data_IF_194713473823
#
_entry.id   IF_194713473823
#
_cell.length_a   1.000
_cell.length_b   1.000
_cell.length_c   1.000
_cell.angle_alpha   90.00
_cell.angle_beta   90.00
_cell.angle_gamma   90.00
#
_symmetry.space_group_name_H-M   'P 1'
#
loop_
_entity.id
_entity.type
_entity.pdbx_description
1 polymer ?
#
# COMPACT_ATOMS: atom_id res chain seq x y z
N UNK A 1 -43.19 -21.40 -2.50
CA UNK A 1 -42.92 -20.87 -1.53
C UNK A 1 -41.50 -21.48 -1.22
N UNK A 2 -40.99 -22.87 -0.63
CA UNK A 2 -40.02 -22.83 0.04
C UNK A 2 -38.79 -23.61 -0.98
N UNK A 3 -38.99 -23.98 -2.32
CA UNK A 3 -37.86 -24.06 -3.64
C UNK A 3 -37.17 -22.87 -4.04
N UNK A 4 -38.31 -21.35 -4.01
CA UNK A 4 -37.56 -20.04 -3.97
C UNK A 4 -36.43 -19.74 -3.10
N UNK A 5 -37.38 -20.14 -1.81
CA UNK A 5 -36.19 -19.74 -0.51
C UNK A 5 -34.63 -20.34 -0.52
N UNK A 6 -35.04 -21.57 -1.27
CA UNK A 6 -33.70 -22.62 -1.02
C UNK A 6 -32.84 -21.51 -2.39
N UNK A 7 -33.16 -21.37 -3.35
CA UNK A 7 -32.28 -21.31 -4.44
C UNK A 7 -31.76 -19.75 -3.92
N UNK A 8 -32.50 -18.61 -3.33
CA UNK A 8 -32.31 -18.03 -2.65
C UNK A 8 -30.93 -18.18 -2.17
N UNK A 9 -30.75 -19.00 -1.40
CA UNK A 9 -30.11 -19.11 -0.15
C UNK A 9 -28.48 -19.21 -0.37
N UNK A 10 -28.93 -20.52 -1.78
CA UNK A 10 -27.43 -21.34 -2.16
C UNK A 10 -27.14 -19.84 -2.90
N UNK A 11 -27.56 -18.90 -4.00
CA UNK A 11 -27.30 -18.22 -4.40
C UNK A 11 -26.26 -17.25 -3.73
N UNK A 12 -26.89 -16.39 -2.14
CA UNK A 12 -26.51 -16.12 -1.78
C UNK A 12 -25.07 -16.66 -1.39
N UNK A 13 -24.99 -18.21 -1.00
CA UNK A 13 -23.71 -18.77 -0.82
C UNK A 13 -22.63 -18.51 -1.84
N UNK A 14 -23.42 -18.63 -3.19
CA UNK A 14 -22.37 -18.69 -4.27
C UNK A 14 -21.61 -17.52 -4.07
N UNK A 15 -22.73 -16.37 -3.67
CA UNK A 15 -22.01 -14.89 -4.17
C UNK A 15 -20.81 -14.49 -2.83
N UNK A 16 -21.21 -14.75 -1.77
CA UNK A 16 -20.13 -15.20 -0.57
C UNK A 16 -18.91 -15.88 -1.13
N UNK A 17 -19.39 -17.00 -1.19
CA UNK A 17 -17.91 -17.90 -1.92
C UNK A 17 -17.05 -16.97 -2.85
N UNK A 18 -17.88 -16.49 -3.82
CA UNK A 18 -17.03 -15.85 -5.21
C UNK A 18 -16.30 -14.53 -4.36
N UNK A 19 -17.19 -13.85 -3.52
CA UNK A 19 -16.30 -12.45 -3.27
C UNK A 19 -15.12 -13.34 -2.49
N UNK A 20 -15.13 -14.35 -1.25
CA UNK A 20 -14.01 -14.59 -0.66
C UNK A 20 -12.92 -15.28 -1.50
N UNK A 21 -12.80 -15.75 -2.28
CA UNK A 21 -11.89 -16.47 -3.38
C UNK A 21 -11.40 -15.58 -4.08
N UNK A 22 -12.22 -14.24 -4.53
CA UNK A 22 -12.02 -13.41 -5.40
C UNK A 22 -10.18 -12.39 -4.80
N UNK A 23 -10.50 -12.39 -3.23
CA UNK A 23 -9.66 -11.38 -2.77
C UNK A 23 -8.05 -12.26 -2.90
N UNK A 24 -8.21 -13.59 -2.38
CA UNK A 24 -7.26 -14.25 -2.74
C UNK A 24 -6.85 -14.55 -3.89
N UNK A 25 -7.60 -14.75 -4.67
CA UNK A 25 -7.16 -14.60 -6.34
C UNK A 25 -6.06 -13.06 -7.04
N UNK A 26 -6.58 -12.11 -6.24
CA UNK A 26 -5.88 -10.80 -6.58
C UNK A 26 -4.92 -10.42 -5.64
N UNK A 27 -4.65 -10.67 -4.28
CA UNK A 27 -3.70 -10.25 -3.74
C UNK A 27 -2.69 -11.22 -3.39
N UNK A 28 -1.52 -10.92 -3.58
CA UNK A 28 -0.62 -11.91 -3.27
C UNK A 28 0.86 -11.21 -2.22
N UNK A 29 0.02 -11.27 -1.17
CA UNK A 29 0.98 -10.18 0.08
C UNK A 29 2.49 -10.71 0.28
N UNK A 30 3.31 -10.48 0.17
CA UNK A 30 4.59 -11.33 1.13
C UNK A 30 4.69 -10.31 2.21
N UNK A 31 4.29 -10.71 3.67
CA UNK A 31 4.95 -10.58 4.63
C UNK A 31 5.83 -10.15 5.54
N UNK A 32 7.03 -10.61 5.08
CA UNK A 32 8.90 -9.76 5.04
C UNK A 32 8.75 -8.77 4.92
N UNK A 33 9.36 -7.91 5.68
CA UNK A 33 9.75 -6.68 5.40
C UNK A 33 10.88 -6.72 5.49
N UNK A 34 11.93 -6.50 4.85
CA UNK A 34 13.24 -6.56 5.30
C UNK A 34 13.99 -4.78 6.49
N UNK A 35 15.01 -4.34 6.77
CA UNK A 35 15.01 -3.04 6.86
C UNK A 35 15.86 -2.58 5.23
N UNK A 36 15.78 -1.41 5.38
CA UNK A 36 16.37 -0.44 3.76
C UNK A 36 17.55 -1.02 3.61
N UNK A 37 18.21 -0.77 4.43
CA UNK A 37 19.93 -0.84 4.33
C UNK A 37 20.29 -2.27 4.27
N UNK A 38 18.69 -3.40 4.20
CA UNK A 38 19.39 -4.70 3.79
C UNK A 38 19.36 -5.20 2.54
N UNK A 39 18.55 -4.16 1.95
CA UNK A 39 17.93 -4.34 0.50
C UNK A 39 19.03 -3.29 -0.68
N UNK A 40 19.90 -2.68 0.10
CA UNK A 40 20.52 -1.53 -1.04
C UNK A 40 19.89 -0.09 -0.86
N UNK A 41 19.14 -0.38 -0.27
CA UNK A 41 18.32 0.62 -0.06
C UNK A 41 18.42 1.83 1.31
N UNK A 42 19.93 2.23 1.89
CA UNK A 42 19.75 2.77 3.04
C UNK A 42 19.55 4.21 3.20
N UNK A 43 19.21 4.82 2.06
CA UNK A 43 18.42 6.16 2.05
C UNK A 43 17.32 6.40 2.30
N UNK A 44 16.69 5.02 2.56
CA UNK A 44 15.01 5.10 3.07
C UNK A 44 14.48 5.15 4.43
N UNK A 45 14.57 5.77 4.90
CA UNK A 45 13.47 5.65 6.54
C UNK A 45 12.42 5.03 6.62
N UNK A 46 12.40 3.80 7.50
CA UNK A 46 11.19 3.57 7.74
C UNK A 46 10.15 4.37 8.81
N UNK A 47 9.21 4.31 7.88
CA UNK A 47 8.23 5.66 8.16
C UNK A 47 6.69 4.90 9.07
N UNK A 48 6.16 5.31 10.19
CA UNK A 48 4.86 4.80 10.10
C UNK A 48 3.92 5.98 10.24
N UNK A 49 2.71 5.98 9.81
CA UNK A 49 1.49 6.57 10.28
C UNK A 49 -0.03 5.63 10.51
N UNK A 50 -0.77 6.59 10.42
CA UNK A 50 -2.12 5.87 11.00
C UNK A 50 -3.43 5.57 10.27
N UNK A 51 -3.97 4.61 9.52
CA UNK A 51 -5.25 5.05 8.83
C UNK A 51 -6.56 5.47 9.48
N UNK A 52 -7.77 5.66 8.79
CA UNK A 52 -8.69 6.53 9.37
C UNK A 52 -9.53 5.43 10.34
N UNK A 53 -9.38 4.26 9.26
CA UNK A 53 -9.99 2.77 10.30
C UNK A 53 -9.25 2.50 11.16
N UNK A 54 -7.87 3.29 12.00
CA UNK A 54 -7.12 2.78 13.22
C UNK A 54 -6.31 1.82 12.79
N UNK A 55 -5.34 1.14 11.27
CA UNK A 55 -4.25 0.66 11.51
C UNK A 55 -3.13 1.49 11.35
N UNK A 56 -2.12 0.81 11.94
CA UNK A 56 -0.74 1.34 11.84
C UNK A 56 -0.23 0.90 10.69
N UNK A 57 0.56 1.78 9.73
CA UNK A 57 1.15 1.06 8.58
C UNK A 57 2.63 1.62 8.51
N UNK A 58 3.25 0.47 7.50
CA UNK A 58 4.67 1.06 7.82
C UNK A 58 5.38 1.34 6.69
N UNK A 59 6.05 2.09 5.55
CA UNK A 59 6.21 2.60 4.33
C UNK A 59 7.86 3.18 4.39
N UNK A 60 7.97 2.95 3.48
CA UNK A 60 9.37 3.70 3.34
C UNK A 60 9.16 5.16 2.52
N UNK A 61 9.99 6.12 3.13
CA UNK A 61 10.46 7.06 2.81
C UNK A 61 11.63 8.01 2.74
N UNK A 62 11.81 8.68 1.45
CA UNK A 62 13.18 9.02 1.47
C UNK A 62 12.57 10.91 0.47
N UNK A 63 13.20 11.53 1.33
CA UNK A 63 13.10 13.08 1.17
C UNK A 63 13.58 13.35 -0.44
N UNK A 64 12.80 14.53 -0.94
CA UNK A 64 13.93 14.88 -2.30
C UNK A 64 14.77 15.97 -2.21
N UNK A 65 15.42 15.97 -2.73
CA UNK A 65 16.28 17.29 -3.37
C UNK A 65 15.49 18.64 -3.12
N UNK A 66 16.36 19.74 -3.00
CA UNK A 66 15.36 20.97 -3.01
C UNK A 66 15.27 20.96 -4.70
N UNK A 67 14.13 21.56 -4.84
CA UNK A 67 13.44 21.69 -5.93
C UNK A 67 12.55 20.66 -6.69
N UNK A 68 13.08 19.14 -6.47
CA UNK A 68 12.26 18.38 -6.51
C UNK A 68 11.19 17.91 -6.07
N UNK A 69 10.01 16.96 -7.08
CA UNK A 69 8.55 16.52 -6.05
C UNK A 69 8.78 15.35 -5.67
N UNK A 70 8.28 14.73 -4.67
CA UNK A 70 8.00 13.64 -4.29
C UNK A 70 7.03 12.50 -4.82
N UNK A 71 7.47 11.50 -5.32
CA UNK A 71 6.43 10.04 -5.60
C UNK A 71 5.87 9.78 -5.20
N UNK A 72 4.77 9.51 -5.08
CA UNK A 72 4.19 8.35 -4.11
C UNK A 72 3.99 6.95 -4.58
N UNK A 73 4.73 6.55 -4.27
CA UNK A 73 5.02 5.30 -5.25
C UNK A 73 3.62 3.92 -4.78
N UNK A 74 2.86 4.01 -5.08
CA UNK A 74 2.32 2.56 -4.91
C UNK A 74 2.31 1.49 -5.84
N UNK A 75 2.82 0.29 -4.85
CA UNK A 75 2.86 -1.07 -5.01
C UNK A 75 1.63 -1.78 -6.18
N UNK A 76 2.15 -2.59 -6.42
CA UNK A 76 1.27 -3.78 -7.20
C UNK A 76 0.55 -4.49 -6.33
N UNK A 77 -0.38 -5.50 -6.81
CA UNK A 77 -0.75 -6.29 -6.26
C UNK A 77 -0.25 -7.38 -5.34
N UNK A 78 1.18 -7.47 -5.58
CA UNK A 78 2.08 -8.95 -5.50
C UNK A 78 3.41 -8.34 -4.79
N UNK A 79 4.18 -9.44 -3.82
CA UNK A 79 5.33 -8.83 -3.36
C UNK A 79 4.97 -8.11 -1.41
N UNK A 80 5.87 -6.85 -1.44
CA UNK A 80 6.22 -6.21 -0.73
C UNK A 80 7.07 -4.92 -1.18
N UNK A 81 7.11 -3.43 -0.53
CA UNK A 81 7.20 -2.54 -0.93
C UNK A 81 9.26 -2.83 -1.27
N UNK A 82 9.90 -3.34 -0.78
CA UNK A 82 11.17 -4.17 -0.76
C UNK A 82 11.65 -4.05 -2.44
N UNK A 83 10.52 -5.25 -3.02
CA UNK A 83 10.89 -5.57 -4.15
C UNK A 83 10.55 -4.11 -4.88
N UNK A 84 10.84 -2.98 -4.66
CA UNK A 84 10.43 -1.68 -5.72
C UNK A 84 11.94 -1.09 -6.47
N UNK A 85 12.62 -1.70 -5.00
CA UNK A 85 13.70 -0.42 -4.95
C UNK A 85 14.26 0.05 -6.25
N UNK A 86 14.61 -1.52 -7.39
CA UNK A 86 15.24 -1.47 -8.61
C UNK A 86 14.52 -0.85 -9.59
N UNK A 87 13.07 -0.36 -9.87
CA UNK A 87 12.43 0.11 -10.16
C UNK A 87 12.36 2.11 -9.96
N UNK A 88 12.95 1.78 -8.25
CA UNK A 88 13.02 3.70 -8.15
C UNK A 88 14.34 4.12 -8.12
N UNK A 89 15.60 2.89 -8.54
CA UNK A 89 16.82 3.76 -8.33
C UNK A 89 17.22 4.78 -9.23
N UNK A 90 16.38 4.93 -10.38
CA UNK A 90 16.60 5.92 -11.77
C UNK A 90 16.36 7.32 -11.13
N UNK A 91 14.99 7.07 -10.17
CA UNK A 91 14.31 8.58 -9.79
C UNK A 91 15.21 8.78 -8.89
N UNK A 92 15.63 8.19 -7.47
CA UNK A 92 16.71 8.60 -6.78
C UNK A 92 17.89 9.38 -6.93
N UNK A 93 18.47 8.26 -8.34
CA UNK A 93 19.64 9.18 -9.21
C UNK A 93 19.19 11.03 -9.23
N UNK A 94 17.99 10.83 -10.11
CA UNK A 94 17.65 12.18 -10.25
C UNK A 94 17.52 12.72 -9.37
N UNK A 95 17.04 13.01 -8.40
CA UNK A 95 16.79 13.33 -7.02
C UNK A 95 15.20 13.95 -6.50
N UNK A 96 14.70 12.84 -7.20
CA UNK A 96 13.23 13.05 -6.76
C UNK A 96 13.08 12.18 -5.06
N UNK A 97 11.83 12.88 -4.34
CA UNK A 97 11.21 11.87 -3.12
C UNK A 97 10.43 11.03 -3.37
N UNK A 98 10.90 10.30 -2.59
CA UNK A 98 9.70 8.92 -2.68
C UNK A 98 9.39 8.36 -1.03
N UNK A 99 7.99 8.33 -0.87
CA UNK A 99 7.54 7.39 -0.31
C UNK A 99 6.50 6.07 -1.36
N UNK A 100 7.24 5.02 -0.33
CA UNK A 100 7.06 3.40 -1.49
C UNK A 100 5.88 3.23 -0.10
N UNK A 101 4.59 3.43 -0.45
CA UNK A 101 3.25 3.12 0.19
C UNK A 101 3.27 1.43 0.28
N UNK A 102 3.51 1.32 1.82
CA UNK A 102 3.13 -0.24 2.11
C UNK A 102 1.87 0.03 2.44
N UNK A 103 1.17 -1.33 1.90
CA UNK A 103 -0.59 -1.39 2.10
C UNK A 103 -0.90 -2.75 3.48
N UNK A 104 -2.08 -2.37 4.29
CA UNK A 104 -2.41 -3.42 4.88
C UNK A 104 -2.49 -4.73 4.31
N UNK A 105 -1.97 -5.97 5.36
CA UNK A 105 -1.57 -7.28 4.79
C UNK A 105 -0.32 -7.32 4.06
N UNK A 106 0.42 -6.20 3.44
CA UNK A 106 2.11 -6.57 3.43
C UNK A 106 3.06 -6.13 4.22
N UNK A 107 4.22 -6.78 3.84
CA UNK A 107 5.20 -6.28 4.82
C UNK A 107 5.28 -6.51 5.92
N UNK A 108 4.16 -7.50 6.53
CA UNK A 108 4.00 -7.59 7.93
C UNK A 108 2.86 -6.31 8.65
N UNK A 109 2.36 -4.77 7.51
CA UNK A 109 1.13 -4.29 8.10
C UNK A 109 -0.19 -5.42 8.52
N UNK A 110 -0.37 -4.73 9.52
CA UNK A 110 -1.91 -5.52 9.84
C UNK A 110 -2.84 -5.42 9.06
N UNK A 111 -3.66 -5.98 9.19
CA UNK A 111 -4.73 -5.91 8.10
C UNK A 111 -4.94 -6.82 6.99
N UNK A 112 -6.39 -6.96 6.30
CA UNK A 112 -6.81 -7.50 4.87
C UNK A 112 -6.51 -7.27 3.68
N UNK A 113 -5.98 -6.31 2.65
CA UNK A 113 -6.44 -5.70 1.39
C UNK A 113 -7.35 -6.15 0.93
N UNK A 114 -8.13 -4.81 0.78
CA UNK A 114 -9.35 -4.68 0.01
C UNK A 114 -9.58 -3.24 -1.04
N UNK A 115 -10.65 -3.50 -1.45
CA UNK A 115 -10.09 -2.37 -2.30
C UNK A 115 -10.32 -0.86 -1.47
N UNK A 116 -11.31 -0.88 -0.77
CA UNK A 116 -12.03 0.25 0.57
C UNK A 116 -10.76 0.49 1.78
N UNK A 117 -10.29 -0.56 1.88
CA UNK A 117 -9.13 -0.72 2.75
C UNK A 117 -7.74 -0.02 1.92
N UNK A 118 -7.46 -0.57 0.72
CA UNK A 118 -6.37 0.83 -0.22
C UNK A 118 -6.73 1.90 -0.09
N UNK A 119 -7.73 2.02 -0.09
CA UNK A 119 -8.53 3.28 -0.53
C UNK A 119 -7.79 4.68 0.93
N UNK A 120 -8.31 3.92 2.35
CA UNK A 120 -7.83 4.46 3.37
C UNK A 120 -6.28 4.12 3.35
N UNK A 121 -5.49 3.47 3.11
CA UNK A 121 -3.99 3.17 3.35
C UNK A 121 -3.31 5.18 2.49
N UNK A 122 -4.37 4.73 1.37
CA UNK A 122 -3.30 5.74 0.15
C UNK A 122 -3.92 7.26 0.80
N UNK A 123 -4.84 7.36 1.11
CA UNK A 123 -5.23 8.67 2.04
C UNK A 123 -4.11 9.05 3.62
N UNK A 124 -4.03 7.66 4.40
CA UNK A 124 -3.08 8.04 5.47
C UNK A 124 -1.99 8.54 4.63
N UNK A 125 -1.50 8.00 3.44
CA UNK A 125 0.09 7.75 2.84
C UNK A 125 0.04 9.55 2.62
N UNK A 126 -0.89 9.93 1.96
CA UNK A 126 -1.28 11.53 1.04
C UNK A 126 -0.95 12.45 2.76
N UNK A 127 -2.16 11.88 3.52
CA UNK A 127 -1.99 12.66 4.98
C UNK A 127 -0.37 13.10 5.40
N UNK A 128 0.20 12.02 5.66
CA UNK A 128 1.21 11.89 6.01
C UNK A 128 2.50 12.46 5.46
N UNK A 129 2.55 13.10 3.95
CA UNK A 129 3.27 13.73 3.36
C UNK A 129 2.91 14.94 3.86
N UNK A 130 1.68 15.50 3.58
CA UNK A 130 1.04 16.59 4.08
C UNK A 130 1.61 17.09 5.27
N UNK A 131 1.35 16.21 6.28
CA UNK A 131 2.16 16.81 7.85
C UNK A 131 3.37 16.94 7.35
N UNK A 132 4.09 16.75 6.97
CA UNK A 132 5.85 16.66 6.87
C UNK A 132 6.15 18.05 6.07
N UNK A 133 4.51 18.82 5.46
CA UNK A 133 4.67 20.31 5.33
C UNK A 133 4.74 19.77 3.67
N UNK A 134 4.72 18.94 3.09
CA UNK A 134 4.64 18.42 1.58
C UNK A 134 3.41 18.79 1.05
N UNK A 135 2.71 20.30 0.13
CA UNK A 135 1.69 20.47 -0.15
C UNK A 135 1.51 19.48 -1.59
N UNK A 136 0.36 19.35 -1.91
CA UNK A 136 0.08 18.59 -3.18
C UNK A 136 0.24 18.89 -4.75
N UNK A 137 0.83 19.95 -4.75
CA UNK A 137 1.42 20.60 -5.89
C UNK A 137 3.00 19.88 -5.96
N UNK A 138 3.56 19.68 -4.99
CA UNK A 138 4.68 18.88 -5.15
C UNK A 138 4.69 17.21 -4.83
N UNK A 139 3.92 16.79 -4.58
CA UNK A 139 3.43 15.42 -4.75
C UNK A 139 3.13 14.42 -6.45
N UNK A 140 3.78 13.60 -6.60
CA UNK A 140 3.07 12.91 -8.02
C UNK A 140 3.07 11.74 -7.76
N UNK A 141 1.60 10.93 -7.92
CA UNK A 141 0.90 9.68 -7.57
C UNK A 141 1.48 8.65 -9.41
#
# INVERSE_FOLDING_TARGET
MKILGLALVAYAALVAGCTMIQRSLMYFPDANLPVPGDVGAPEFQVVSYRTSDALELVSWYRPAKKGFATIVYFQGNGGNISHRIFKTQALIEAGYGLLLVGYRGYGGNPGQPSEDGLYHDARAALAYLQGQGLPSERLVM
#
